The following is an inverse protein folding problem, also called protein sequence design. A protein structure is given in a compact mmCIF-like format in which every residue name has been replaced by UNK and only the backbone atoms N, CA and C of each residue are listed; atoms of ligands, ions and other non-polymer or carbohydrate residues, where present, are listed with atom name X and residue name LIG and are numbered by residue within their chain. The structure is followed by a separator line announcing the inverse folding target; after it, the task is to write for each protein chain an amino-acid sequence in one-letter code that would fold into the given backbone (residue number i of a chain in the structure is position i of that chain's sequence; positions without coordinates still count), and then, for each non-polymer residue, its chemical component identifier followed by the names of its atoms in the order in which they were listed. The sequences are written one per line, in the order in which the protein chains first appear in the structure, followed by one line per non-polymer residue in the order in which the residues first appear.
data_IF_602131052446
#
_entry.id   IF_602131052446
#
_cell.length_a   1.000
_cell.length_b   1.000
_cell.length_c   1.000
_cell.angle_alpha   90.00
_cell.angle_beta   90.00
_cell.angle_gamma   90.00
#
_symmetry.space_group_name_H-M   'P 1'
#
loop_
_entity.id
_entity.type
_entity.pdbx_description
1 polymer ?
#
# COMPACT_ATOMS: atom_id res chain seq x y z
N UNK A 1 -0.06 22.03 10.63
CA UNK A 1 0.67 21.01 11.54
C UNK A 1 1.68 21.22 12.43
N UNK A 2 2.71 21.91 12.39
CA UNK A 2 3.86 22.88 13.33
C UNK A 2 3.10 23.71 14.30
N UNK A 3 2.60 24.62 13.60
CA UNK A 3 2.46 25.45 13.62
C UNK A 3 1.16 25.81 14.82
N UNK A 4 0.49 24.31 14.63
CA UNK A 4 -1.06 24.21 15.79
C UNK A 4 0.21 23.54 17.25
N UNK A 5 0.86 22.78 16.66
CA UNK A 5 1.33 21.84 17.76
C UNK A 5 2.27 22.89 18.87
N UNK A 6 2.97 24.19 17.77
CA UNK A 6 3.40 25.29 18.48
C UNK A 6 2.77 25.84 19.82
N UNK A 7 1.44 26.50 18.93
CA UNK A 7 0.38 26.89 19.84
C UNK A 7 -0.16 26.00 21.24
N UNK A 8 -0.08 24.85 20.97
CA UNK A 8 -0.78 23.96 22.60
C UNK A 8 0.89 24.40 23.00
N UNK A 9 1.78 23.99 22.81
CA UNK A 9 2.94 24.27 23.68
C UNK A 9 3.16 25.21 24.84
N UNK A 10 3.22 26.39 23.71
CA UNK A 10 2.77 27.85 24.19
C UNK A 10 1.68 27.84 25.65
N UNK A 11 0.80 27.33 24.77
CA UNK A 11 -0.77 26.79 26.01
C UNK A 11 -0.56 26.19 26.88
N UNK A 12 0.57 25.75 26.97
CA UNK A 12 1.15 24.32 28.21
C UNK A 12 0.05 23.28 27.98
N UNK A 13 -0.63 22.65 27.05
CA UNK A 13 -1.76 22.04 26.59
C UNK A 13 -0.76 20.24 26.03
N UNK A 14 0.25 20.82 25.67
CA UNK A 14 1.15 19.89 24.98
C UNK A 14 2.66 20.41 25.57
N UNK A 15 3.45 19.03 25.98
CA UNK A 15 4.53 19.07 25.81
C UNK A 15 5.53 19.02 25.01
N UNK A 16 6.78 19.69 25.02
CA UNK A 16 7.85 19.71 23.93
C UNK A 16 8.13 18.06 23.59
N UNK A 17 8.03 16.76 24.24
CA UNK A 17 8.54 15.53 23.65
C UNK A 17 7.40 14.62 23.70
N UNK A 18 5.73 15.38 23.66
CA UNK A 18 4.64 14.63 23.08
C UNK A 18 4.38 15.05 21.65
N UNK A 19 5.15 16.26 20.78
CA UNK A 19 5.15 16.80 19.88
C UNK A 19 5.23 14.94 18.72
N UNK A 20 4.43 15.79 18.18
CA UNK A 20 4.58 14.41 17.07
C UNK A 20 4.45 15.11 15.50
N UNK A 21 4.81 16.05 15.04
CA UNK A 21 4.26 16.14 13.72
C UNK A 21 6.33 15.91 13.23
N UNK A 22 6.89 16.25 13.78
CA UNK A 22 8.40 15.99 14.08
C UNK A 22 8.98 14.04 13.18
N UNK A 23 8.52 13.63 14.15
CA UNK A 23 8.47 12.12 14.62
C UNK A 23 7.34 11.54 13.14
N UNK A 24 6.42 12.18 12.96
CA UNK A 24 5.53 11.58 11.56
C UNK A 24 5.92 11.81 10.52
N UNK A 25 7.00 13.19 10.22
CA UNK A 25 7.75 13.17 9.21
C UNK A 25 8.69 12.26 8.84
N UNK A 26 9.27 12.01 9.57
CA UNK A 26 10.48 11.20 9.78
C UNK A 26 9.84 9.73 9.36
N UNK A 27 8.73 9.13 10.00
CA UNK A 27 8.30 7.94 9.92
C UNK A 27 7.65 8.03 8.12
N UNK A 28 7.13 9.00 7.53
CA UNK A 28 6.95 9.24 6.28
C UNK A 28 8.11 8.99 5.18
N UNK A 29 9.31 9.80 5.80
CA UNK A 29 10.43 9.80 4.59
C UNK A 29 11.00 8.43 4.79
N UNK A 30 11.15 8.00 6.13
CA UNK A 30 12.00 6.76 6.65
C UNK A 30 11.01 5.75 5.67
N UNK A 31 9.59 5.48 5.40
CA UNK A 31 8.59 4.89 4.62
C UNK A 31 8.38 3.98 6.01
N UNK A 32 8.66 4.07 7.22
CA UNK A 32 8.26 3.06 8.22
C UNK A 32 6.44 2.96 8.25
N UNK A 33 5.75 4.39 8.22
CA UNK A 33 4.57 4.51 8.01
C UNK A 33 4.12 4.20 7.23
N UNK A 34 4.55 3.77 6.08
CA UNK A 34 4.26 2.86 4.71
C UNK A 34 3.83 1.74 4.52
N UNK A 35 5.39 1.17 5.29
CA UNK A 35 4.99 -0.13 5.72
C UNK A 35 4.17 -0.43 6.14
N UNK A 36 3.29 -0.14 8.08
CA UNK A 36 2.81 -0.19 8.81
C UNK A 36 0.85 -0.06 7.80
N UNK A 37 0.83 1.29 6.84
CA UNK A 37 -0.07 1.48 6.32
C UNK A 37 -0.88 0.22 5.20
N UNK A 38 0.58 -0.34 4.46
CA UNK A 38 0.68 -0.94 3.59
C UNK A 38 -0.26 -2.77 3.93
N UNK A 39 0.48 -3.16 5.41
CA UNK A 39 0.16 -4.25 6.12
C UNK A 39 -1.43 -4.36 6.84
N UNK A 40 -1.31 -2.78 6.76
CA UNK A 40 -3.31 -2.98 7.14
C UNK A 40 -4.19 -2.27 6.25
N UNK A 41 -3.92 -2.04 4.60
CA UNK A 41 -4.63 -1.36 4.11
C UNK A 41 -4.58 -2.36 3.06
N UNK A 42 -4.83 -3.55 2.77
CA UNK A 42 -4.76 -4.55 1.85
C UNK A 42 -5.15 -3.90 0.33
N UNK A 43 -5.80 -3.21 -0.31
CA UNK A 43 -6.74 -2.82 -1.34
C UNK A 43 -5.30 -1.03 -1.37
N UNK A 44 -4.73 -0.56 -0.47
CA UNK A 44 -3.45 -0.01 -0.81
C UNK A 44 -2.13 -0.90 -0.93
N UNK A 45 -1.84 -1.95 -1.11
CA UNK A 45 -0.63 -2.63 -0.61
C UNK A 45 0.14 -2.54 -2.21
N UNK A 46 -0.88 -2.74 -3.30
CA UNK A 46 -0.09 -2.28 -4.35
C UNK A 46 0.39 -1.04 -4.86
N UNK A 47 0.07 -0.19 -4.61
CA UNK A 47 0.35 1.17 -5.30
C UNK A 47 1.38 1.54 -4.01
N UNK A 48 1.22 1.47 -2.93
CA UNK A 48 2.14 1.26 -1.73
C UNK A 48 3.38 1.03 -1.33
N UNK A 49 3.21 -0.34 -2.53
CA UNK A 49 4.51 -1.24 -2.34
C UNK A 49 5.77 -0.68 -3.69
N UNK A 50 4.88 -0.88 -4.13
CA UNK A 50 5.65 0.11 -5.59
C UNK A 50 5.99 1.20 -5.80
N UNK A 51 5.32 2.51 -5.04
CA UNK A 51 5.77 3.91 -4.57
C UNK A 51 6.63 4.27 -3.73
N UNK A 52 6.47 2.96 -2.64
CA UNK A 52 7.30 4.02 -1.48
C UNK A 52 7.80 2.33 -0.24
N UNK A 53 7.75 1.30 -1.20
CA UNK A 53 8.34 0.10 -0.57
C UNK A 53 9.42 0.35 -1.20
N UNK A 54 9.57 -0.68 -2.44
CA UNK A 54 10.09 -1.20 -3.42
C UNK A 54 11.38 -0.79 -3.65
N UNK A 55 11.53 0.06 -3.85
CA UNK A 55 12.79 1.69 -4.06
C UNK A 55 13.71 1.17 -2.25
N UNK A 56 13.10 1.28 -1.40
CA UNK A 56 13.81 0.82 0.16
C UNK A 56 14.10 0.08 0.18
N UNK A 57 13.90 -1.13 -0.39
CA UNK A 57 14.03 -2.89 -0.04
C UNK A 57 15.53 -3.03 -1.26
N UNK A 58 15.07 -2.95 -2.31
CA UNK A 58 15.93 -3.39 -3.61
C UNK A 58 16.86 -1.96 -4.33
N UNK A 59 16.55 -1.12 -3.61
CA UNK A 59 17.05 0.18 -4.21
C UNK A 59 16.25 0.90 -5.48
N UNK A 60 16.32 2.10 -6.05
CA UNK A 60 16.53 2.50 -7.29
C UNK A 60 17.09 1.39 -8.37
N UNK A 61 15.36 1.13 -9.12
CA UNK A 61 15.67 0.49 -10.21
C UNK A 61 17.08 0.88 -11.15
N UNK A 62 17.89 0.32 -11.00
CA UNK A 62 19.08 0.41 -11.66
C UNK A 62 19.08 0.37 -13.26
N UNK A 63 18.16 -0.23 -13.87
CA UNK A 63 17.85 -0.98 -15.23
C UNK A 63 16.79 0.18 -16.03
N UNK A 64 16.84 0.83 -16.47
CA UNK A 64 15.53 1.58 -17.50
C UNK A 64 14.77 0.36 -17.78
N UNK A 65 14.02 -0.06 -16.73
CA UNK A 65 12.90 -1.19 -16.98
C UNK A 65 11.39 -0.45 -17.08
N UNK A 66 10.52 -0.30 -18.01
CA UNK A 66 9.22 0.85 -17.53
C UNK A 66 8.63 -0.19 -16.52
N UNK A 67 8.15 1.01 -15.38
CA UNK A 67 7.33 0.83 -14.29
C UNK A 67 6.49 -0.38 -14.11
N UNK A 68 6.15 -1.07 -15.32
CA UNK A 68 5.26 -1.95 -15.57
C UNK A 68 5.43 -3.32 -15.23
N UNK A 69 7.29 -3.30 -15.93
CA UNK A 69 7.88 -4.30 -16.12
C UNK A 69 8.67 -5.07 -14.90
N UNK A 70 8.55 -4.11 -13.85
CA UNK A 70 9.68 -3.90 -12.88
C UNK A 70 9.51 -4.93 -11.96
N UNK A 71 8.18 -5.68 -11.59
CA UNK A 71 8.11 -6.73 -11.04
C UNK A 71 8.65 -8.30 -11.54
N UNK A 72 8.60 -7.99 -13.41
CA UNK A 72 9.75 -9.32 -13.57
C UNK A 72 10.91 -9.38 -13.18
N UNK A 73 11.92 -8.14 -13.11
CA UNK A 73 13.02 -8.50 -11.97
C UNK A 73 12.99 -8.70 -10.83
N UNK A 74 11.68 -8.48 -9.78
CA UNK A 74 10.85 -8.78 -8.52
C UNK A 74 10.62 -10.92 -8.88
N UNK A 75 10.44 -11.20 -9.42
CA UNK A 75 10.25 -12.29 -9.72
C UNK A 75 11.65 -13.00 -9.71
N UNK A 76 12.27 -12.59 -10.40
CA UNK A 76 13.41 -13.04 -10.66
C UNK A 76 14.85 -13.00 -9.51
N UNK A 77 14.12 -12.13 -8.32
CA UNK A 77 14.38 -12.49 -7.08
C UNK A 77 14.28 -13.81 -6.22
N UNK A 78 13.35 -14.37 -6.35
CA UNK A 78 12.79 -15.65 -5.92
C UNK A 78 13.53 -16.67 -5.83
N UNK A 79 13.62 -17.51 -4.71
CA UNK A 79 14.44 -18.37 -5.57
C UNK A 79 13.40 -19.53 -5.98
N UNK A 80 14.45 -21.13 -6.82
CA UNK A 80 13.50 -21.69 -8.23
C UNK A 80 12.42 -22.45 -7.55
N UNK A 81 12.50 -23.20 -5.89
CA UNK A 81 11.34 -23.75 -5.32
C UNK A 81 10.13 -22.85 -5.13
N UNK A 82 10.81 -21.51 -4.44
CA UNK A 82 9.74 -20.66 -4.26
C UNK A 82 8.58 -20.63 -5.64
N UNK A 83 9.27 -20.01 -6.62
CA UNK A 83 8.40 -19.96 -8.24
C UNK A 83 7.76 -21.17 -8.34
N UNK A 84 8.05 -22.69 -8.34
CA UNK A 84 7.36 -23.69 -8.49
C UNK A 84 6.38 -24.11 -7.50
N UNK A 85 6.02 -23.97 -5.99
CA UNK A 85 4.84 -23.33 -5.43
C UNK A 85 4.27 -22.68 -5.32
N UNK A 86 4.63 -21.05 -6.07
CA UNK A 86 3.63 -20.77 -6.71
C UNK A 86 3.11 -20.95 -7.40
N UNK A 87 3.27 -21.59 -8.69
CA UNK A 87 2.92 -21.90 -10.07
C UNK A 87 1.06 -22.65 -9.87
N UNK A 88 1.17 -23.48 -9.09
CA UNK A 88 -0.15 -24.26 -8.67
C UNK A 88 -1.22 -23.32 -7.77
N UNK A 89 -0.53 -22.18 -7.51
CA UNK A 89 -1.31 -21.48 -6.94
C UNK A 89 -2.16 -20.19 -8.24
N UNK A 90 -1.06 -19.54 -8.54
CA UNK A 90 -1.58 -18.80 -9.72
C UNK A 90 -2.27 -19.46 -10.45
N UNK A 91 -2.04 -21.16 -11.10
CA UNK A 91 -3.21 -21.83 -12.32
C UNK A 91 -4.50 -22.21 -11.67
N UNK A 92 -4.88 -21.94 -10.38
CA UNK A 92 -5.79 -22.02 -9.34
C UNK A 92 -6.44 -20.75 -9.60
N UNK A 93 -5.55 -20.22 -9.45
CA UNK A 93 -6.49 -18.22 -9.54
C UNK A 93 -6.92 -17.84 -10.49
N UNK A 94 -6.17 -18.39 -11.91
CA UNK A 94 -6.63 -18.48 -13.20
C UNK A 94 -7.78 -18.75 -13.52
N UNK A 95 -7.83 -19.62 -13.31
CA UNK A 95 -9.36 -20.67 -13.52
C UNK A 95 -10.33 -20.14 -12.58
N UNK A 96 -9.99 -19.90 -11.56
CA UNK A 96 -11.49 -19.53 -10.92
C UNK A 96 -11.24 -17.79 -11.08
N UNK A 97 -10.53 -17.29 -11.65
CA UNK A 97 -11.27 -15.82 -12.35
C UNK A 97 -12.27 -15.87 -13.60
N UNK A 98 -11.76 -17.18 -14.47
CA UNK A 98 -12.85 -17.24 -15.63
C UNK A 98 -14.28 -17.69 -15.00
N UNK A 99 -14.81 -17.87 -13.65
CA UNK A 99 -15.54 -18.12 -13.37
C UNK A 99 -16.04 -17.18 -12.32
N UNK A 100 -15.60 -16.60 -11.92
CA UNK A 100 -15.71 -15.48 -10.36
C UNK A 100 -17.01 -14.58 -10.80
N UNK A 101 -18.05 -14.42 -10.89
CA UNK A 101 -18.62 -12.80 -10.80
C UNK A 101 -17.98 -11.85 -10.12
N UNK A 102 -17.50 -10.75 -10.71
CA UNK A 102 -17.30 -9.48 -10.40
C UNK A 102 -18.14 -8.83 -9.77
N UNK A 103 -18.87 -9.63 -9.02
CA UNK A 103 -19.45 -8.14 -8.04
C UNK A 103 -18.89 -7.63 -6.58
N UNK A 104 -18.69 -6.20 -7.09
CA UNK A 104 -17.93 -5.49 -6.06
C UNK A 104 -19.36 -4.92 -5.27
N UNK A 105 -19.15 -4.97 -3.88
CA UNK A 105 -19.84 -4.68 -3.24
C UNK A 105 -20.17 -3.15 -3.18
N UNK A 106 -21.92 -2.97 -3.26
CA UNK A 106 -22.09 -1.96 -4.19
C UNK A 106 -21.67 -0.53 -2.85
N UNK A 107 -21.20 0.32 -3.06
CA UNK A 107 -20.93 1.54 -2.72
C UNK A 107 -22.29 2.39 -2.33
N UNK A 108 -21.93 3.25 -1.28
CA UNK A 108 -23.21 4.16 -1.15
C UNK A 108 -23.75 4.72 -2.26
N UNK A 109 -23.58 5.40 -3.09
CA UNK A 109 -24.21 5.57 -4.79
C UNK A 109 -24.97 4.84 -4.92
N UNK A 110 -24.30 3.51 -5.31
CA UNK A 110 -24.72 1.95 -6.36
C UNK A 110 -25.96 1.70 -5.23
N UNK A 111 -26.05 1.21 -4.17
CA UNK A 111 -27.05 1.65 -2.98
C UNK A 111 -27.97 2.81 -3.33
N UNK A 112 -27.76 4.08 -3.34
CA UNK A 112 -28.74 5.31 -3.18
C UNK A 112 -29.61 5.25 -4.81
N UNK A 113 -29.00 3.86 -6.03
CA UNK A 113 -29.69 4.25 -7.31
C UNK A 113 -30.36 2.68 -7.33
N UNK A 114 -29.81 1.96 -6.53
CA UNK A 114 -30.53 0.58 -6.26
C UNK A 114 -32.35 1.20 -5.64
N UNK A 115 -32.29 1.78 -5.07
CA UNK A 115 -33.31 1.77 -4.02
C UNK A 115 -34.46 2.91 -4.55
N UNK A 116 -33.67 3.51 -5.58
CA UNK A 116 -35.15 4.66 -6.39
C UNK A 116 -34.98 3.56 -7.94
N UNK A 117 -34.57 2.60 -8.13
CA UNK A 117 -35.23 1.53 -9.35
C UNK A 117 -36.73 1.04 -9.04
N UNK A 118 -37.59 1.35 -9.48
CA UNK A 118 -39.31 0.33 -8.59
C UNK A 118 -39.08 -0.97 -8.79
#
# INVERSE_FOLDING_TARGET
MVDCEDAAIASGKLQEDQRLSCKMRESWASGDFWTIYAARKNFAFDCVYWEKLDSRYFGPDGRNTPPEDTWMNRVGLLDQQTCVDMEPFVDKKVAEMETRELAWDPDEYTLKQQAAMP
#
